data_IF_808903402790
#
_entry.id   IF_808903402790
#
_cell.length_a   1.000
_cell.length_b   1.000
_cell.length_c   1.000
_cell.angle_alpha   90.00
_cell.angle_beta   90.00
_cell.angle_gamma   90.00
#
_symmetry.space_group_name_H-M   'P 1'
#
loop_
_entity.id
_entity.type
_entity.pdbx_description
1 polymer ?
#
# COMPACT_ATOMS: atom_id res chain seq x y z
N UNK A 1 -1.21 -30.77 -15.87
CA UNK A 1 -1.92 -30.32 -15.24
C UNK A 1 -1.75 -30.11 -13.68
N UNK A 2 -1.51 -31.94 -13.19
CA UNK A 2 -1.03 -31.87 -12.16
C UNK A 2 -0.30 -31.20 -11.56
N UNK A 3 1.19 -30.57 -12.04
CA UNK A 3 2.48 -30.59 -11.34
C UNK A 3 2.35 -29.28 -11.01
N UNK A 4 1.78 -28.26 -11.67
CA UNK A 4 1.41 -27.04 -11.13
C UNK A 4 1.20 -26.47 -9.60
N UNK A 5 0.43 -27.68 -9.18
CA UNK A 5 -0.61 -27.40 -8.10
C UNK A 5 0.51 -27.72 -6.70
N UNK A 6 0.89 -29.02 -7.13
CA UNK A 6 2.18 -29.23 -5.82
C UNK A 6 3.11 -28.33 -6.25
N UNK A 7 3.45 -27.76 -6.79
CA UNK A 7 4.73 -26.56 -6.93
C UNK A 7 4.42 -25.59 -6.07
N UNK A 8 2.74 -24.97 -5.90
CA UNK A 8 2.57 -24.03 -5.41
C UNK A 8 2.00 -24.02 -3.84
N UNK A 9 1.84 -25.59 -3.78
CA UNK A 9 1.67 -26.23 -2.26
C UNK A 9 2.95 -25.93 -1.58
N UNK A 10 4.36 -26.68 -2.09
CA UNK A 10 5.56 -27.14 -1.58
C UNK A 10 5.91 -25.18 -1.32
N UNK A 11 5.51 -24.10 -2.46
CA UNK A 11 5.96 -22.79 -2.60
C UNK A 11 5.67 -22.43 -0.79
N UNK A 12 4.61 -22.25 -0.73
CA UNK A 12 3.80 -22.55 0.43
C UNK A 12 4.47 -22.87 1.92
N UNK A 13 4.46 -24.39 1.84
CA UNK A 13 5.19 -24.63 3.10
C UNK A 13 6.70 -24.26 3.33
N UNK A 14 7.69 -23.85 2.15
CA UNK A 14 8.72 -23.10 2.33
C UNK A 14 9.05 -21.81 2.85
N UNK A 15 7.68 -21.47 2.50
CA UNK A 15 8.02 -19.48 3.23
C UNK A 15 7.52 -19.45 4.83
N UNK A 16 6.93 -20.40 5.32
CA UNK A 16 6.24 -20.76 6.44
C UNK A 16 7.41 -20.12 7.33
N UNK A 17 8.96 -19.69 7.52
CA UNK A 17 9.72 -19.95 8.07
C UNK A 17 10.31 -17.83 8.28
N UNK A 18 9.93 -17.45 7.73
CA UNK A 18 9.86 -15.51 7.93
C UNK A 18 9.19 -15.37 9.87
N UNK A 19 10.05 -15.28 10.18
CA UNK A 19 10.54 -14.83 11.73
C UNK A 19 8.75 -13.57 11.61
N UNK A 20 8.10 -14.06 12.20
CA UNK A 20 6.74 -13.15 13.37
C UNK A 20 7.38 -12.03 13.55
N UNK A 21 6.96 -11.27 12.37
CA UNK A 21 7.51 -9.62 12.67
C UNK A 21 6.81 -9.44 14.10
N UNK A 22 7.36 -8.44 14.97
CA UNK A 22 6.39 -8.45 16.73
C UNK A 22 5.25 -7.41 16.50
N UNK A 23 4.66 -7.98 17.01
CA UNK A 23 3.21 -7.05 16.75
C UNK A 23 3.28 -6.32 17.68
N UNK A 24 3.98 -4.77 16.98
CA UNK A 24 4.38 -3.60 17.29
C UNK A 24 2.94 -3.06 16.54
N UNK A 25 1.75 -2.89 17.22
CA UNK A 25 0.58 -2.18 17.02
C UNK A 25 1.14 -0.64 16.46
N UNK A 26 0.86 -0.99 14.66
CA UNK A 26 1.14 -0.01 13.84
C UNK A 26 -0.42 1.08 13.52
N UNK A 27 0.20 2.58 14.14
CA UNK A 27 -1.25 3.69 13.69
C UNK A 27 -1.53 3.69 12.67
N UNK A 28 -3.08 3.14 11.95
CA UNK A 28 -3.60 3.69 10.91
C UNK A 28 -3.99 4.91 10.87
N UNK A 29 -3.33 6.08 10.61
CA UNK A 29 -2.98 7.36 10.62
C UNK A 29 -4.43 8.14 10.01
N UNK A 30 -4.26 7.69 8.31
CA UNK A 30 -5.21 8.06 7.43
C UNK A 30 -6.55 6.98 7.20
N UNK A 31 -7.85 7.95 6.74
CA UNK A 31 -8.60 7.00 6.34
C UNK A 31 -9.13 7.69 5.15
N UNK A 32 -9.86 7.12 4.04
CA UNK A 32 -10.45 7.46 2.79
C UNK A 32 -11.08 6.74 2.42
N UNK A 33 -12.21 7.87 1.71
CA UNK A 33 -13.58 6.49 0.93
C UNK A 33 -13.16 6.33 -0.43
N UNK A 34 -13.00 5.31 -1.25
CA UNK A 34 -13.52 4.67 -2.61
C UNK A 34 -14.40 3.88 -3.29
N UNK A 35 -15.41 5.11 -3.62
CA UNK A 35 -16.59 4.51 -4.74
C UNK A 35 -15.74 3.38 -5.84
N UNK A 36 -16.55 2.75 -5.54
CA UNK A 36 -16.37 1.48 -6.81
C UNK A 36 -16.90 1.83 -8.84
N UNK A 37 -16.13 2.20 -9.58
CA UNK A 37 -17.09 2.33 -10.30
C UNK A 37 -16.97 1.45 -12.05
N UNK A 38 -17.44 1.46 -13.59
CA UNK A 38 -17.56 0.24 -13.75
C UNK A 38 -15.73 0.11 -14.63
N UNK A 39 -15.28 1.33 -14.27
CA UNK A 39 -13.81 1.29 -14.84
C UNK A 39 -12.75 0.34 -13.89
N UNK A 40 -13.08 0.41 -12.87
CA UNK A 40 -12.42 -0.29 -11.56
C UNK A 40 -12.60 -1.63 -11.77
N UNK A 41 -13.78 -2.20 -12.41
CA UNK A 41 -14.33 -3.95 -12.36
C UNK A 41 -13.77 -4.83 -13.93
N UNK A 42 -13.28 -5.71 -13.52
CA UNK A 42 -12.88 -6.90 -14.91
C UNK A 42 -14.23 -7.89 -14.89
N UNK A 43 -13.58 -8.51 -15.95
CA UNK A 43 -14.28 -9.35 -16.64
C UNK A 43 -15.16 -10.56 -15.58
N UNK A 44 -14.15 -10.58 -14.68
CA UNK A 44 -14.66 -11.34 -13.32
C UNK A 44 -16.00 -10.60 -12.60
N UNK A 45 -16.37 -9.43 -13.03
CA UNK A 45 -17.28 -9.08 -12.03
C UNK A 45 -17.02 -8.60 -10.68
N UNK A 46 -15.78 -8.03 -10.55
CA UNK A 46 -14.75 -7.83 -9.45
C UNK A 46 -14.01 -6.90 -9.66
N UNK A 47 -13.46 -6.21 -8.95
CA UNK A 47 -12.56 -5.19 -8.85
C UNK A 47 -10.85 -5.73 -9.44
N UNK A 48 -10.68 -5.07 -10.24
CA UNK A 48 -9.83 -6.03 -10.97
C UNK A 48 -8.20 -5.61 -9.77
N UNK A 49 -7.60 -6.87 -10.22
CA UNK A 49 -6.48 -6.81 -8.60
C UNK A 49 -5.47 -5.83 -8.72
N UNK A 50 -5.34 -5.29 -9.77
CA UNK A 50 -4.31 -4.07 -9.28
C UNK A 50 -5.13 -2.66 -9.58
N UNK A 51 -5.90 -2.81 -9.39
CA UNK A 51 -6.52 -1.24 -8.80
C UNK A 51 -6.39 -0.76 -7.81
N UNK A 52 -6.30 -2.11 -6.85
CA UNK A 52 -5.83 -1.53 -5.63
C UNK A 52 -4.33 -0.97 -5.25
N UNK A 53 -3.46 -1.16 -6.02
CA UNK A 53 -2.40 -0.47 -5.76
C UNK A 53 -2.68 1.48 -6.34
N UNK A 54 -3.82 1.65 -7.12
CA UNK A 54 -4.12 2.76 -7.74
C UNK A 54 -4.82 3.59 -6.24
N UNK A 55 -5.40 2.76 -5.36
CA UNK A 55 -6.20 3.27 -4.13
C UNK A 55 -4.86 3.54 -3.40
N UNK A 56 -4.09 2.55 -3.25
CA UNK A 56 -2.93 2.34 -1.95
C UNK A 56 -2.23 3.64 -2.63
N UNK A 57 -1.72 3.63 -3.48
CA UNK A 57 -1.08 5.63 -3.98
C UNK A 57 -1.60 6.34 -3.44
N UNK A 58 -3.05 6.50 -3.94
CA UNK A 58 -4.24 8.38 -3.36
C UNK A 58 -3.95 7.90 -1.80
N UNK A 59 -4.23 6.81 -1.36
CA UNK A 59 -3.89 6.98 0.39
C UNK A 59 -2.57 7.18 0.97
N UNK A 60 -1.78 7.16 -0.10
CA UNK A 60 -0.11 7.83 0.51
C UNK A 60 -0.24 8.94 0.37
N UNK A 61 -0.60 9.61 -0.49
CA UNK A 61 -0.78 10.72 -1.34
C UNK A 61 -1.35 11.43 -0.44
N UNK A 62 -2.05 11.24 -0.12
CA UNK A 62 -3.47 11.98 1.23
C UNK A 62 -3.10 11.76 2.50
N UNK A 63 -2.40 10.44 2.87
CA UNK A 63 -1.99 10.62 4.35
C UNK A 63 -0.48 11.61 4.27
N UNK A 64 0.88 12.12 2.99
CA UNK A 64 1.49 12.96 2.89
C UNK A 64 0.90 14.04 3.15
N UNK A 65 -0.09 14.58 2.42
CA UNK A 65 -0.97 15.47 2.65
C UNK A 65 -1.45 15.98 4.21
N UNK A 66 -2.28 15.06 4.73
CA UNK A 66 -2.45 15.41 6.32
C UNK A 66 -1.11 15.94 7.02
N UNK A 67 -0.07 15.73 7.22
CA UNK A 67 1.25 15.81 7.75
C UNK A 67 1.96 17.10 6.85
N UNK A 68 1.54 17.62 5.87
CA UNK A 68 1.78 18.69 5.02
C UNK A 68 2.37 18.55 4.37
N UNK A 69 3.04 17.32 3.39
CA UNK A 69 4.11 17.54 2.60
C UNK A 69 3.26 17.23 1.25
N UNK A 70 2.97 17.94 0.52
CA UNK A 70 2.71 17.96 -0.94
C UNK A 70 3.21 16.85 -1.59
N UNK A 71 3.48 15.64 -2.41
CA UNK A 71 4.37 15.24 -3.27
C UNK A 71 4.52 15.77 -4.71
N UNK A 72 3.92 16.71 -4.58
CA UNK A 72 4.17 17.50 -6.39
C UNK A 72 5.32 18.60 -5.74
N UNK A 73 5.04 19.17 -5.00
CA UNK A 73 6.30 19.70 -4.20
C UNK A 73 7.23 19.37 -4.07
N UNK A 74 7.60 17.85 -3.39
CA UNK A 74 8.82 17.52 -3.16
C UNK A 74 9.54 17.20 -4.34
N UNK A 75 8.32 16.53 -5.57
CA UNK A 75 9.15 16.20 -6.84
C UNK A 75 9.49 17.68 -7.55
N UNK A 76 8.98 18.97 -7.18
CA UNK A 76 9.45 19.65 -8.00
C UNK A 76 10.80 20.24 -7.02
N UNK A 77 10.93 19.88 -5.74
CA UNK A 77 12.53 20.43 -5.21
C UNK A 77 13.29 18.96 -5.38
N UNK A 78 12.82 17.95 -6.63
CA UNK A 78 13.94 17.29 -6.85
C UNK A 78 13.97 16.02 -5.68
N UNK A 79 12.70 15.28 -5.44
CA UNK A 79 12.62 14.49 -4.23
C UNK A 79 11.31 13.74 -5.38
N UNK A 80 12.07 12.47 -5.63
CA UNK A 80 11.11 11.23 -6.26
C UNK A 80 10.70 10.24 -4.94
N UNK A 81 9.72 9.47 -4.97
CA UNK A 81 9.15 8.50 -4.51
C UNK A 81 9.52 6.99 -4.65
N UNK A 82 9.98 6.11 -5.03
CA UNK A 82 9.71 5.27 -6.04
C UNK A 82 9.57 3.98 -5.38
N UNK A 83 8.25 2.95 -5.58
CA UNK A 83 8.10 1.84 -5.06
C UNK A 83 9.24 0.40 -5.58
N UNK A 84 9.53 0.02 -4.35
CA UNK A 84 11.10 -0.99 -4.67
C UNK A 84 10.65 -2.07 -4.26
N UNK A 85 9.09 -2.41 -3.22
CA UNK A 85 8.42 -3.87 -3.14
C UNK A 85 6.51 -3.55 -2.83
N UNK A 86 5.98 -4.22 -3.76
CA UNK A 86 4.63 -4.05 -2.96
C UNK A 86 4.10 -5.37 -2.91
N UNK A 87 3.54 -5.89 -1.64
CA UNK A 87 3.03 -6.50 -1.13
C UNK A 87 1.34 -6.74 -1.20
N UNK A 88 0.96 -7.48 -1.42
CA UNK A 88 -0.56 -7.94 -1.55
C UNK A 88 -1.60 -9.18 -1.05
N UNK A 89 -2.59 -9.11 -0.07
CA UNK A 89 -3.18 -10.31 0.26
C UNK A 89 -4.37 -9.65 -0.14
N UNK A 90 -5.06 -10.44 -1.30
CA UNK A 90 -6.26 -10.15 -1.06
C UNK A 90 -7.04 -11.16 -0.65
N UNK A 91 -8.04 -10.75 0.31
CA UNK A 91 -8.45 -11.01 1.17
C UNK A 91 -10.34 -11.57 0.71
N UNK A 92 -11.37 -10.78 -0.04
CA UNK A 92 -12.66 -11.10 -0.56
C UNK A 92 -12.52 -9.79 -1.73
N UNK A 93 -13.37 -9.95 -2.49
CA UNK A 93 -13.43 -9.89 -4.02
C UNK A 93 -14.79 -8.36 -3.20
N UNK A 94 -14.59 -6.92 -3.93
CA UNK A 94 -15.10 -6.13 -4.03
C UNK A 94 -15.93 -6.08 -5.54
N UNK A 95 -16.67 -5.29 -5.64
CA UNK A 95 -17.65 -4.93 -6.87
C UNK A 95 -18.35 -3.61 -7.09
N UNK A 96 -18.61 -3.60 -8.59
CA UNK A 96 -19.53 -1.96 -9.23
C UNK A 96 -20.23 -1.85 -7.96
N UNK A 97 -20.80 -0.67 -7.79
CA UNK A 97 -21.23 -0.35 -6.42
C UNK A 97 -20.89 -0.14 -5.23
N UNK A 98 -20.04 -0.59 -4.62
CA UNK A 98 -19.22 -0.86 -3.76
C UNK A 98 -18.92 -0.42 -3.01
N UNK A 99 -18.71 0.83 -1.48
CA UNK A 99 -17.77 2.04 -1.37
C UNK A 99 -16.70 0.78 -0.32
N UNK A 100 -15.69 1.50 -0.41
CA UNK A 100 -14.37 0.66 -0.04
C UNK A 100 -14.05 1.88 1.44
N UNK A 101 -13.39 1.47 2.42
CA UNK A 101 -12.45 2.55 3.16
C UNK A 101 -11.18 2.03 3.41
N UNK A 102 -10.26 3.01 2.92
CA UNK A 102 -9.06 2.74 2.35
C UNK A 102 -8.03 3.33 3.55
N UNK A 103 -7.68 2.32 4.40
CA UNK A 103 -6.93 2.49 5.86
C UNK A 103 -5.20 2.93 5.63
N UNK A 104 -4.46 3.72 5.68
CA UNK A 104 -3.38 3.99 5.47
C UNK A 104 -2.34 4.29 6.74
N UNK A 105 -1.24 3.70 6.55
CA UNK A 105 -0.35 4.16 7.48
C UNK A 105 1.12 4.07 7.39
N UNK A 106 2.57 4.58 8.25
CA UNK A 106 3.83 4.42 7.48
C UNK A 106 4.39 3.00 9.42
N UNK A 107 4.65 1.76 8.63
CA UNK A 107 5.34 0.37 9.59
C UNK A 107 6.77 1.27 10.37
N UNK A 108 7.44 1.77 8.79
CA UNK A 108 8.98 1.55 9.06
C UNK A 108 9.43 3.24 8.55
N UNK A 109 9.85 4.44 8.77
CA UNK A 109 10.52 5.55 8.16
C UNK A 109 11.78 5.85 8.54
N UNK A 110 12.68 5.48 7.68
CA UNK A 110 14.10 5.48 7.91
C UNK A 110 14.91 6.78 7.18
N UNK A 111 15.72 7.02 6.83
CA UNK A 111 16.64 8.04 6.48
C UNK A 111 16.22 8.28 4.74
N UNK A 112 16.15 7.15 4.04
CA UNK A 112 15.64 7.65 2.79
C UNK A 112 14.52 6.42 2.12
N UNK A 113 13.75 5.55 3.32
CA UNK A 113 12.83 4.52 2.90
C UNK A 113 11.65 4.36 3.69
N UNK A 114 10.22 4.38 2.90
CA UNK A 114 9.22 4.23 3.66
C UNK A 114 8.38 3.28 3.81
N UNK A 115 7.91 2.37 4.31
CA UNK A 115 7.20 1.20 4.68
C UNK A 115 5.93 1.77 5.35
N UNK A 116 5.20 1.40 4.05
CA UNK A 116 3.54 1.95 4.28
C UNK A 116 2.72 0.60 4.58
N UNK A 117 1.49 0.20 5.33
CA UNK A 117 0.65 -0.50 5.28
C UNK A 117 -0.93 -0.09 4.79
N UNK A 118 -1.43 -0.58 4.17
CA UNK A 118 -2.72 -0.32 3.79
C UNK A 118 -3.69 -1.54 4.09
N UNK A 119 -4.93 -1.39 4.76
CA UNK A 119 -5.75 -2.14 4.71
C UNK A 119 -7.41 -1.60 4.12
N UNK A 120 -7.77 -2.48 3.32
CA UNK A 120 -9.06 -2.08 2.80
C UNK A 120 -10.23 -2.92 2.96
N UNK A 121 -11.27 -2.08 3.51
CA UNK A 121 -12.38 -2.81 3.97
C UNK A 121 -13.47 -2.22 2.97
N UNK A 122 -14.46 -3.10 2.92
CA UNK A 122 -15.89 -2.74 2.19
C UNK A 122 -16.88 -1.68 3.28
N UNK A 123 -17.28 -0.93 2.94
CA UNK A 123 -18.17 0.37 4.12
C UNK A 123 -19.11 -0.27 5.07
N UNK A 124 -19.58 -1.27 4.41
CA UNK A 124 -21.37 -1.05 5.29
C UNK A 124 -21.20 -2.63 6.22
N UNK A 125 -19.96 -3.71 5.45
CA UNK A 125 -20.04 -5.07 6.47
C UNK A 125 -19.16 -5.11 7.05
N UNK A 126 -17.86 -3.74 6.84
CA UNK A 126 -16.63 -3.97 7.29
C UNK A 126 -15.48 -5.15 7.38
N UNK A 127 -16.22 -5.73 6.20
CA UNK A 127 -15.28 -6.97 5.69
C UNK A 127 -13.79 -6.25 5.16
N UNK A 128 -12.94 -7.48 5.67
CA UNK A 128 -11.41 -7.02 4.69
C UNK A 128 -11.52 -7.68 3.45
N UNK A 129 -11.30 -6.82 2.71
CA UNK A 129 -11.03 -7.28 0.91
C UNK A 129 -9.39 -6.57 0.99
N UNK A 130 -8.92 -6.29 1.23
CA UNK A 130 -7.24 -6.15 0.56
C UNK A 130 -6.70 -5.99 1.76
N UNK A 131 -5.12 -6.39 2.34
CA UNK A 131 -3.68 -5.76 3.09
C UNK A 131 -2.66 -5.66 2.37
N UNK A 132 -1.81 -4.38 2.41
CA UNK A 132 -1.05 -4.68 1.38
C UNK A 132 -0.01 -3.58 2.41
N UNK A 133 1.72 -3.75 1.74
CA UNK A 133 2.31 -3.26 2.34
C UNK A 133 3.19 -2.86 1.29
N UNK A 134 3.71 -1.52 1.26
CA UNK A 134 4.53 -1.14 0.06
C UNK A 134 5.63 -0.12 0.56
N UNK A 135 7.10 -0.14 -0.04
CA UNK A 135 8.27 0.25 0.40
C UNK A 135 8.55 1.08 -0.58
N UNK A 136 8.65 2.24 0.04
CA UNK A 136 8.83 3.31 -1.19
C UNK A 136 10.41 3.82 -0.72
N UNK A 137 11.00 3.89 -2.07
CA UNK A 137 12.89 4.44 -1.39
C UNK A 137 12.74 6.29 -2.23
N UNK A 138 13.59 7.02 -1.32
CA UNK A 138 13.25 8.47 -1.51
C UNK A 138 14.58 8.69 -2.49
N UNK A 139 14.69 9.36 -3.76
CA UNK A 139 15.48 9.29 -4.85
C UNK A 139 15.68 11.05 -5.17
N UNK A 140 16.29 11.07 -5.86
CA UNK A 140 17.19 12.29 -7.08
C UNK A 140 16.53 12.45 -7.91
N UNK A 141 16.65 13.12 -9.06
CA UNK A 141 15.60 12.87 -10.32
C UNK A 141 16.71 11.96 -11.06
N UNK A 142 17.69 11.56 -10.79
CA UNK A 142 18.37 10.47 -11.21
C UNK A 142 18.25 9.60 -11.25
N UNK A 143 17.48 8.75 -10.36
CA UNK A 143 16.49 7.87 -9.35
C UNK A 143 18.20 7.23 -8.33
N UNK A 144 18.74 7.55 -7.99
CA UNK A 144 19.66 7.35 -7.24
C UNK A 144 18.89 7.91 -5.46
N UNK A 145 19.27 7.13 -4.63
CA UNK A 145 18.76 6.68 -3.25
C UNK A 145 19.39 8.16 -2.71
N UNK A 146 18.55 9.02 -2.08
CA UNK A 146 18.70 10.32 -1.12
C UNK A 146 17.71 10.30 -0.06
N UNK A 147 18.53 11.36 0.83
CA UNK A 147 17.68 11.91 2.00
C UNK A 147 16.21 12.05 2.10
N UNK A 148 15.60 11.61 2.69
CA UNK A 148 14.30 12.38 2.32
C UNK A 148 14.85 13.91 3.65
N UNK A 149 14.05 14.73 3.37
CA UNK A 149 14.15 15.70 4.31
C UNK A 149 13.84 15.67 5.51
N UNK A 150 14.60 16.12 6.00
CA UNK A 150 14.95 16.42 8.20
C UNK A 150 13.49 16.34 8.58
N UNK A 151 12.55 17.27 8.28
CA UNK A 151 11.24 17.67 9.08
C UNK A 151 10.89 16.44 8.49
N UNK A 152 10.65 15.87 7.48
CA UNK A 152 9.77 14.98 7.15
C UNK A 152 9.97 13.47 7.73
N UNK A 153 10.95 12.99 8.66
CA UNK A 153 11.32 12.05 8.76
C UNK A 153 10.72 12.18 10.43
N UNK A 154 10.37 13.19 11.28
CA UNK A 154 10.40 13.24 12.02
C UNK A 154 8.78 13.50 12.49
N UNK A 155 7.87 13.98 11.60
CA UNK A 155 6.68 14.30 11.69
C UNK A 155 5.95 13.23 11.12
N UNK A 156 6.19 11.95 10.89
CA UNK A 156 6.02 10.73 10.07
C UNK A 156 5.60 9.54 11.25
N UNK A 157 6.17 9.85 12.36
CA UNK A 157 7.10 8.62 13.34
C UNK A 157 5.74 8.74 14.31
#
# INVERSE_FOLDING_TARGET
MRMFLAMLAEYAKKRCARKRISERSFTMNHTMEIKLYYEDTDCGGVVYYANYLRYMERGRTEYLADYGYSVKKLMDEGTLFMVARAEIDYRAPARYGDTLVLETGIAECSRAIMMFEHRIKEKMSGRTVVEGKIKLVCTDASGRPKRMPREFAEKVK
#
